data_IF_059726132603
#
_entry.id   IF_059726132603
#
_cell.length_a   1.000
_cell.length_b   1.000
_cell.length_c   1.000
_cell.angle_alpha   90.00
_cell.angle_beta   90.00
_cell.angle_gamma   90.00
#
_symmetry.space_group_name_H-M   'P 1'
#
loop_
_entity.id
_entity.type
_entity.pdbx_description
1 polymer ?
#
# COMPACT_ATOMS: atom_id res chain seq x y z
N UNK A 1 -7.73 -17.71 2.79
CA UNK A 1 -7.15 -16.25 3.57
C UNK A 1 -8.15 -15.02 3.56
N UNK A 2 -8.47 -14.47 4.07
CA UNK A 2 -9.79 -13.35 4.35
C UNK A 2 -8.85 -12.16 5.98
N UNK A 3 -8.77 -11.11 5.19
CA UNK A 3 -8.35 -10.23 6.37
C UNK A 3 -9.13 -8.81 6.58
N UNK A 4 -9.44 -8.34 7.69
CA UNK A 4 -10.60 -7.52 8.12
C UNK A 4 -10.26 -6.20 7.10
N UNK A 5 -10.70 -5.59 6.48
CA UNK A 5 -10.93 -4.20 5.98
C UNK A 5 -9.81 -3.06 7.25
N UNK A 6 -10.12 -2.96 7.93
CA UNK A 6 -9.42 -2.00 9.01
C UNK A 6 -8.24 -2.60 9.30
N UNK A 7 -7.63 -3.84 9.23
CA UNK A 7 -6.28 -4.28 9.30
C UNK A 7 -5.42 -3.95 8.30
N UNK A 8 -5.82 -4.02 7.20
CA UNK A 8 -5.27 -3.50 6.06
C UNK A 8 -4.95 -2.35 5.63
N UNK A 9 -5.87 -1.40 5.78
CA UNK A 9 -6.07 -0.02 6.64
C UNK A 9 -4.88 0.50 7.47
N UNK A 10 -4.80 -0.28 8.50
CA UNK A 10 -3.75 -0.02 9.71
C UNK A 10 -2.72 -0.16 9.07
N UNK A 11 -2.08 -1.63 8.49
CA UNK A 11 -0.60 -1.42 7.81
C UNK A 11 -0.52 -0.72 6.46
N UNK A 12 -1.25 -0.49 5.94
CA UNK A 12 -0.93 0.48 4.83
C UNK A 12 -0.59 2.13 5.28
N UNK A 13 -1.04 2.70 6.15
CA UNK A 13 -0.70 3.74 6.99
C UNK A 13 0.90 3.86 7.55
N UNK A 14 1.02 2.25 8.48
CA UNK A 14 2.26 2.31 9.29
C UNK A 14 3.57 1.95 7.82
N UNK A 15 2.70 2.12 6.43
CA UNK A 15 3.86 1.55 5.49
C UNK A 15 4.05 2.70 5.09
N UNK A 16 3.51 3.92 4.93
CA UNK A 16 3.73 5.02 4.06
C UNK A 16 2.79 5.48 2.78
N UNK A 17 1.61 4.87 3.20
CA UNK A 17 0.24 5.10 2.51
C UNK A 17 -0.39 6.19 3.46
N UNK A 18 -0.68 7.40 2.36
CA UNK A 18 -1.47 8.59 2.97
C UNK A 18 -3.50 8.12 2.56
N UNK A 19 -4.02 8.62 3.51
CA UNK A 19 -5.65 8.40 3.49
C UNK A 19 -5.83 9.45 3.13
N UNK A 20 -6.97 9.20 1.90
CA UNK A 20 -7.88 10.49 1.66
C UNK A 20 -9.44 10.05 1.65
N UNK A 21 -10.23 10.10 2.62
CA UNK A 21 -11.69 10.24 2.56
C UNK A 21 -12.14 10.80 0.80
N UNK A 22 -13.26 9.91 0.85
CA UNK A 22 -14.19 10.28 -0.08
C UNK A 22 -15.68 9.87 0.63
N UNK A 23 -17.06 10.28 -0.06
CA UNK A 23 -18.33 9.92 0.65
C UNK A 23 -18.41 8.43 0.04
N UNK A 24 -17.83 7.34 -0.66
CA UNK A 24 -18.10 5.98 -1.02
C UNK A 24 -16.83 5.32 -0.32
N UNK A 25 -15.44 5.60 -0.66
CA UNK A 25 -14.17 4.99 -0.65
C UNK A 25 -13.00 5.85 -0.10
N UNK A 26 -12.59 4.96 0.45
CA UNK A 26 -10.87 5.65 0.92
C UNK A 26 -9.59 5.20 0.31
N UNK A 27 -9.30 6.29 -0.23
CA UNK A 27 -7.80 5.88 -1.05
C UNK A 27 -6.80 6.03 -0.33
N UNK A 28 -5.87 5.26 -0.77
CA UNK A 28 -4.58 5.28 0.01
C UNK A 28 -3.16 5.42 -1.04
N UNK A 29 -2.44 6.64 -0.96
CA UNK A 29 -1.28 6.40 -1.80
C UNK A 29 -0.44 6.71 -1.63
N UNK A 30 0.44 5.73 -1.95
CA UNK A 30 2.24 5.76 -1.33
C UNK A 30 2.64 6.87 -1.78
N UNK A 31 3.73 7.77 -0.11
CA UNK A 31 4.35 8.51 -0.21
C UNK A 31 5.59 8.12 0.00
N UNK A 32 6.46 8.14 -0.96
CA UNK A 32 8.05 7.68 -1.18
C UNK A 32 8.20 8.55 0.17
N UNK A 33 9.91 7.88 0.08
CA UNK A 33 10.64 8.53 1.58
C UNK A 33 11.32 9.76 1.19
N UNK A 34 10.94 10.22 0.25
CA UNK A 34 11.44 12.06 -0.28
C UNK A 34 9.77 12.49 -0.48
N UNK A 35 9.21 12.29 0.34
CA UNK A 35 7.45 13.09 0.77
C UNK A 35 6.79 13.22 -0.82
N UNK A 36 7.11 12.92 -1.85
CA UNK A 36 6.45 12.73 -2.98
C UNK A 36 5.59 11.37 -3.48
N UNK A 37 3.96 11.90 -3.74
CA UNK A 37 3.39 10.91 -3.86
C UNK A 37 3.41 10.20 -5.54
N UNK A 38 3.12 8.91 -5.08
CA UNK A 38 3.68 7.96 -6.20
C UNK A 38 2.10 7.58 -7.08
N UNK A 39 2.23 6.55 -8.13
CA UNK A 39 1.06 6.48 -8.84
C UNK A 39 0.29 4.44 -7.97
N UNK A 40 1.30 4.45 -6.93
CA UNK A 40 0.81 3.07 -6.10
C UNK A 40 -0.28 3.78 -5.62
N UNK A 41 -1.51 3.01 -5.47
CA UNK A 41 -2.58 3.30 -4.64
C UNK A 41 -3.54 2.29 -4.52
N UNK A 42 -4.35 2.44 -3.83
CA UNK A 42 -5.49 1.37 -3.36
C UNK A 42 -6.46 1.86 -3.27
N UNK A 43 -7.84 1.16 -2.70
CA UNK A 43 -8.95 2.09 -2.50
C UNK A 43 -9.80 0.73 -1.47
N UNK A 44 -10.10 1.26 -0.67
CA UNK A 44 -11.11 0.82 0.38
C UNK A 44 -13.21 1.04 0.88
N UNK A 45 -13.64 -0.14 0.49
CA UNK A 45 -15.14 0.59 0.78
C UNK A 45 -15.37 0.91 2.03
N UNK A 46 -16.05 1.36 2.59
CA UNK A 46 -16.35 1.94 3.52
C UNK A 46 -17.22 0.67 4.80
N UNK A 47 -17.80 -0.37 4.00
CA UNK A 47 -18.29 -1.37 4.35
C UNK A 47 -17.96 -2.22 5.90
N UNK A 48 -16.88 -1.84 6.35
CA UNK A 48 -16.10 -2.65 7.19
C UNK A 48 -15.86 -4.02 7.08
N UNK A 49 -16.73 -4.72 5.99
CA UNK A 49 -16.57 -6.03 5.30
C UNK A 49 -15.08 -6.66 5.38
N UNK A 50 -14.77 -8.13 5.53
CA UNK A 50 -13.79 -8.59 5.35
C UNK A 50 -13.38 -8.77 3.88
N UNK A 51 -12.46 -8.26 3.12
CA UNK A 51 -11.78 -8.54 2.27
C UNK A 51 -11.36 -10.19 1.83
N UNK A 52 -12.42 -10.29 0.88
CA UNK A 52 -12.32 -11.51 0.40
C UNK A 52 -11.35 -11.59 -0.74
N UNK A 53 -10.59 -13.09 -1.09
CA UNK A 53 -9.54 -13.07 -2.10
C UNK A 53 -9.50 -12.59 -3.12
N UNK A 54 -10.83 -12.47 -3.91
CA UNK A 54 -10.76 -11.34 -5.31
C UNK A 54 -10.53 -10.11 -5.04
N UNK A 55 -10.95 -9.16 -3.68
CA UNK A 55 -10.61 -7.95 -3.39
C UNK A 55 -9.17 -8.01 -2.87
N UNK A 56 -8.41 -8.69 -2.15
CA UNK A 56 -7.29 -9.16 -1.56
C UNK A 56 -6.60 -9.67 -3.18
N UNK A 57 -6.62 -9.73 -4.36
CA UNK A 57 -5.55 -9.89 -5.37
C UNK A 57 -5.73 -8.89 -6.12
N UNK A 58 -7.18 -8.05 -5.93
CA UNK A 58 -7.03 -6.98 -6.89
C UNK A 58 -6.10 -5.92 -6.44
N UNK A 59 -5.84 -5.59 -5.01
CA UNK A 59 -5.63 -4.68 -3.96
C UNK A 59 -4.05 -5.36 -4.20
N UNK A 60 -3.20 -6.58 -3.94
CA UNK A 60 -2.22 -7.05 -4.68
C UNK A 60 -1.29 -6.32 -5.81
N UNK A 61 -2.45 -6.47 -6.88
CA UNK A 61 -1.93 -5.85 -7.83
C UNK A 61 -1.92 -4.35 -8.00
N UNK A 62 -2.83 -3.74 -7.41
CA UNK A 62 -2.49 -2.11 -7.73
C UNK A 62 -1.65 -1.96 -7.00
N UNK A 63 -1.14 -2.72 -5.52
CA UNK A 63 -0.02 -2.02 -4.55
C UNK A 63 1.65 -2.55 -5.72
N UNK A 64 1.55 -3.61 -6.45
CA UNK A 64 2.23 -4.27 -7.36
C UNK A 64 3.43 -4.99 -6.55
N UNK A 65 2.39 -5.60 -5.18
CA UNK A 65 3.46 -6.73 -4.62
C UNK A 65 3.11 -8.01 -5.15
N UNK A 66 4.04 -9.22 -4.79
CA UNK A 66 3.58 -11.06 -4.46
C UNK A 66 2.57 -10.94 -3.31
N UNK A 67 2.11 -12.17 -3.37
CA UNK A 67 1.62 -12.68 -2.55
C UNK A 67 1.83 -12.60 -1.06
N UNK A 68 3.19 -12.45 -0.95
CA UNK A 68 3.96 -12.82 0.21
C UNK A 68 4.13 -11.56 0.79
N UNK A 69 4.76 -10.90 -0.03
CA UNK A 69 4.65 -9.21 0.45
C UNK A 69 3.97 -9.03 0.29
N UNK A 70 2.63 -8.64 -0.09
CA UNK A 70 1.32 -8.28 0.35
C UNK A 70 0.68 -8.94 1.92
N UNK A 71 0.54 -10.66 2.29
CA UNK A 71 0.82 -10.89 3.11
C UNK A 71 1.69 -10.48 4.04
N UNK A 72 2.91 -10.23 3.83
CA UNK A 72 3.81 -9.59 5.13
C UNK A 72 3.77 -7.83 5.43
N UNK A 73 3.34 -7.44 4.60
CA UNK A 73 2.55 -5.66 4.62
C UNK A 73 1.36 -5.84 5.29
N UNK A 74 0.71 -7.36 5.68
CA UNK A 74 -0.70 -7.11 6.26
C UNK A 74 -0.22 -7.69 7.92
N UNK A 75 0.62 -8.20 7.74
CA UNK A 75 0.80 -9.48 8.85
C UNK A 75 2.14 -8.90 9.67
N UNK A 76 1.97 -7.84 9.37
CA UNK A 76 3.58 -6.94 9.88
C UNK A 76 5.22 -7.38 9.69
N UNK A 77 5.76 -8.62 9.55
CA UNK A 77 7.21 -8.28 9.33
C UNK A 77 8.01 -7.47 7.94
N UNK A 78 6.97 -6.60 7.47
CA UNK A 78 7.67 -6.49 6.28
C UNK A 78 7.63 -4.65 7.04
N UNK A 79 8.97 -4.22 6.92
CA UNK A 79 8.90 -2.50 7.99
C UNK A 79 8.92 -1.51 6.24
N UNK A 80 8.43 -0.45 6.71
CA UNK A 80 8.77 0.87 5.61
C UNK A 80 9.59 0.72 5.06
N UNK A 81 10.84 0.69 5.81
CA UNK A 81 11.58 0.43 4.92
C UNK A 81 11.92 -0.56 4.11
N UNK A 82 11.41 -1.75 4.22
CA UNK A 82 11.60 -2.86 3.25
C UNK A 82 10.47 -2.55 2.30
N UNK A 83 9.34 -2.14 2.33
CA UNK A 83 8.44 -1.63 1.36
C UNK A 83 9.08 -0.65 0.11
N UNK A 84 9.32 0.13 0.67
CA UNK A 84 10.54 1.34 -0.29
C UNK A 84 11.87 1.18 -0.91
N UNK A 85 12.32 -0.22 -0.16
CA UNK A 85 13.54 -0.70 -1.11
C UNK A 85 12.89 -1.95 -2.08
N UNK A 86 11.72 -2.63 -1.82
CA UNK A 86 10.80 -3.45 -2.82
C UNK A 86 10.62 -2.35 -4.28
N UNK A 87 10.14 -1.14 -3.68
CA UNK A 87 9.66 -0.53 -4.93
C UNK A 87 10.19 0.07 -5.46
N UNK A 88 11.36 0.77 -5.08
CA UNK A 88 12.82 1.55 -5.47
C UNK A 88 13.31 0.13 -6.21
N UNK A 89 13.21 -0.84 -6.27
CA UNK A 89 14.22 -2.05 -6.94
C UNK A 89 13.04 -2.49 -8.02
N UNK A 90 12.03 -2.04 -8.04
CA UNK A 90 10.72 -2.16 -9.49
C UNK A 90 10.90 -0.68 -9.85
N UNK A 91 11.92 0.07 -9.64
CA UNK A 91 11.86 1.44 -10.74
C UNK A 91 10.57 1.94 -10.70
N UNK A 92 9.82 2.22 -9.24
CA UNK A 92 8.76 2.82 -8.96
C UNK A 92 8.81 4.48 -8.98
N UNK A 93 10.60 4.80 -8.38
CA UNK A 93 10.97 6.51 -7.63
C UNK A 93 12.38 5.52 -7.67
N UNK A 94 13.05 6.65 -8.00
CA UNK A 94 14.03 7.43 -7.82
C UNK A 94 14.53 8.24 -6.19
N UNK A 95 15.95 8.06 -6.47
CA UNK A 95 16.59 8.84 -5.57
C UNK A 95 16.92 10.13 -6.05
N UNK A 96 16.07 11.04 -5.51
CA UNK A 96 16.20 12.77 -6.11
C UNK A 96 17.86 12.97 -5.75
N UNK A 97 19.11 12.27 -5.81
CA UNK A 97 20.42 12.99 -5.50
C UNK A 97 20.83 13.59 -7.02
N UNK A 98 20.34 14.86 -7.11
CA UNK A 98 20.93 15.43 -8.28
C UNK A 98 19.76 16.11 -9.36
N UNK A 99 19.11 17.24 -9.23
CA UNK A 99 18.69 18.12 -9.66
C UNK A 99 19.00 19.46 -9.58
N UNK A 100 20.78 19.38 -10.00
CA UNK A 100 21.74 20.46 -10.09
C UNK A 100 21.45 21.33 -11.39
#
# INVERSE_FOLDING_TARGET
>A
MSYKTKDIESALKKKGFSEKRSRRHKHYFYIDPFGNKTEIQTLTSHNNQECDERLLSSMRKQLHLDKYQFKDLIECPLTKEKLAQIYKRNNFFEDNKGRT
#
